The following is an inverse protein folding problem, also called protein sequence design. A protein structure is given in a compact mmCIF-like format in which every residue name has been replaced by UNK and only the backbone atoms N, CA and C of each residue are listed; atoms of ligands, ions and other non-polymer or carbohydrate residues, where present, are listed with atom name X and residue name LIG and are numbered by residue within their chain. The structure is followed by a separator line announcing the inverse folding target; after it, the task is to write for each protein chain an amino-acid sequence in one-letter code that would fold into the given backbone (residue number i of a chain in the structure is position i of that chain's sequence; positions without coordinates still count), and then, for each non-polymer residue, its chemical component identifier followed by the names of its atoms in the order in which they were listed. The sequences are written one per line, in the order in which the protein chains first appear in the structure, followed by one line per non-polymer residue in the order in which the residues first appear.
data_IF_506941609243
#
_entry.id   IF_506941609243
#
_cell.length_a   1.000
_cell.length_b   1.000
_cell.length_c   1.000
_cell.angle_alpha   90.00
_cell.angle_beta   90.00
_cell.angle_gamma   90.00
#
_symmetry.space_group_name_H-M   'P 1'
#
loop_
_entity.id
_entity.type
_entity.pdbx_description
1 polymer ?
#
# COMPACT_ATOMS: atom_id res chain seq x y z
N UNK A 1 20.25 -10.87 20.25
CA UNK A 1 19.66 -12.21 21.20
C UNK A 1 18.32 -12.39 21.09
N UNK A 2 18.72 -13.91 20.62
CA UNK A 2 17.40 -14.68 20.22
C UNK A 2 16.29 -14.77 21.56
N UNK A 3 14.99 -14.57 20.86
CA UNK A 3 13.94 -14.58 21.72
C UNK A 3 12.47 -15.33 21.53
N UNK A 4 11.83 -15.81 22.02
CA UNK A 4 11.23 -16.74 21.63
C UNK A 4 9.25 -15.99 21.25
N UNK A 5 9.73 -14.60 21.48
CA UNK A 5 8.69 -13.93 20.98
C UNK A 5 9.15 -13.69 19.48
N UNK A 6 10.05 -13.64 19.05
CA UNK A 6 10.81 -13.97 17.36
C UNK A 6 10.64 -14.76 16.93
N UNK A 7 10.29 -15.58 15.18
CA UNK A 7 10.61 -16.42 14.50
C UNK A 7 12.10 -16.38 13.61
N UNK A 8 12.93 -15.40 13.63
CA UNK A 8 14.40 -15.45 13.12
C UNK A 8 15.16 -15.82 14.16
N UNK A 9 16.58 -15.83 14.15
CA UNK A 9 17.75 -16.40 15.22
C UNK A 9 18.77 -14.87 14.97
N UNK A 10 19.17 -14.68 16.36
CA UNK A 10 20.26 -13.64 16.59
C UNK A 10 21.21 -14.02 16.00
N UNK A 11 22.31 -14.69 15.03
CA UNK A 11 23.49 -15.27 14.98
C UNK A 11 24.32 -14.80 14.22
N UNK A 12 25.58 -15.20 14.42
CA UNK A 12 26.73 -14.70 13.81
C UNK A 12 27.16 -15.21 12.00
N UNK A 13 25.99 -16.73 12.36
CA UNK A 13 26.40 -17.50 10.75
C UNK A 13 25.01 -17.46 9.92
N UNK A 14 24.06 -16.69 10.38
CA UNK A 14 22.70 -17.03 9.87
C UNK A 14 22.09 -15.18 9.95
N UNK A 15 21.88 -14.88 9.01
CA UNK A 15 20.99 -13.77 9.24
C UNK A 15 20.15 -13.89 9.93
N UNK A 16 18.72 -13.25 10.44
CA UNK A 16 18.05 -13.17 10.86
C UNK A 16 16.54 -13.27 9.45
N UNK A 17 15.90 -14.63 9.64
CA UNK A 17 14.86 -14.40 8.56
C UNK A 17 13.37 -15.40 9.31
N UNK A 18 12.57 -14.92 9.08
CA UNK A 18 11.35 -15.06 9.86
C UNK A 18 10.35 -16.14 9.27
N UNK A 19 10.13 -16.89 10.50
CA UNK A 19 9.66 -18.45 10.23
C UNK A 19 10.61 -19.18 10.26
N UNK A 20 12.49 -19.04 10.48
CA UNK A 20 13.24 -19.80 10.42
C UNK A 20 13.08 -21.01 12.10
N UNK A 21 12.93 -20.30 13.27
CA UNK A 21 12.67 -21.38 14.43
C UNK A 21 11.31 -22.10 14.39
N UNK A 22 9.82 -21.88 13.15
CA UNK A 22 8.90 -22.83 13.04
C UNK A 22 9.31 -23.51 12.11
N UNK A 23 10.34 -23.65 10.98
CA UNK A 23 11.53 -24.50 10.08
C UNK A 23 12.14 -25.65 10.74
N UNK A 24 12.98 -25.02 11.57
CA UNK A 24 14.22 -25.77 12.08
C UNK A 24 14.26 -26.19 13.59
N UNK A 25 13.19 -25.38 14.50
CA UNK A 25 12.81 -25.55 16.00
C UNK A 25 11.61 -26.53 15.41
N UNK A 26 11.13 -26.59 14.99
CA UNK A 26 9.47 -27.45 14.77
C UNK A 26 8.67 -27.03 15.52
N UNK A 27 8.70 -25.58 16.07
CA UNK A 27 7.83 -24.72 16.51
C UNK A 27 6.45 -24.25 15.82
N UNK A 28 5.45 -25.21 15.94
CA UNK A 28 3.95 -24.54 15.43
C UNK A 28 3.64 -22.84 14.86
N UNK A 29 3.74 -22.70 13.92
CA UNK A 29 2.51 -21.70 13.99
C UNK A 29 1.54 -21.65 14.49
N UNK A 30 1.03 -20.13 15.25
CA UNK A 30 -0.29 -19.85 15.85
C UNK A 30 -1.16 -19.68 14.95
N UNK A 31 -1.79 -20.95 14.06
CA UNK A 31 -2.56 -21.38 13.63
C UNK A 31 -3.55 -22.23 13.99
N UNK A 32 -4.88 -22.60 12.91
CA UNK A 32 -5.65 -23.76 13.48
C UNK A 32 -4.79 -24.93 13.54
N UNK A 33 -4.14 -25.21 12.07
CA UNK A 33 -3.59 -26.51 11.64
C UNK A 33 -1.65 -26.70 11.89
N UNK A 34 -1.03 -25.59 13.41
CA UNK A 34 0.46 -25.25 13.51
C UNK A 34 1.12 -25.52 12.15
N UNK A 35 0.62 -24.97 11.12
CA UNK A 35 1.06 -24.85 9.92
C UNK A 35 0.74 -23.43 9.20
N UNK A 36 1.50 -23.13 8.16
CA UNK A 36 1.21 -21.96 7.34
C UNK A 36 -0.19 -22.62 6.60
N UNK A 37 -0.98 -21.90 7.05
CA UNK A 37 -2.80 -22.27 6.79
C UNK A 37 -3.51 -21.64 5.35
N UNK A 38 -3.23 -22.59 4.22
CA UNK A 38 -3.80 -22.29 3.17
C UNK A 38 -5.25 -22.21 2.95
N UNK A 39 -6.02 -22.97 3.67
CA UNK A 39 -7.47 -22.79 3.54
C UNK A 39 -7.70 -22.12 5.11
N UNK A 40 -8.49 -21.53 4.73
CA UNK A 40 -9.25 -20.23 5.87
C UNK A 40 -10.43 -21.30 5.92
N UNK A 41 -10.69 -21.33 6.86
CA UNK A 41 -12.35 -22.48 7.31
C UNK A 41 -13.38 -22.15 8.11
N UNK A 42 -12.83 -20.45 8.54
CA UNK A 42 -14.23 -19.75 9.22
C UNK A 42 -15.10 -19.55 8.39
N UNK A 43 -16.24 -19.71 9.06
CA UNK A 43 -17.43 -19.32 8.83
C UNK A 43 -17.45 -18.43 7.54
N UNK A 44 -17.06 -17.54 7.91
CA UNK A 44 -16.93 -15.93 7.64
C UNK A 44 -15.98 -16.10 6.33
N UNK A 45 -14.81 -16.86 6.30
CA UNK A 45 -14.05 -16.94 5.49
C UNK A 45 -14.14 -17.59 4.17
N UNK A 46 -15.25 -18.68 4.02
CA UNK A 46 -15.94 -19.71 3.44
C UNK A 46 -16.80 -18.92 2.78
N UNK A 47 -17.77 -18.32 3.85
CA UNK A 47 -18.94 -17.62 2.83
C UNK A 47 -18.74 -16.42 2.02
N UNK A 48 -17.76 -15.39 2.53
CA UNK A 48 -17.81 -14.11 1.66
C UNK A 48 -16.45 -14.68 0.69
N UNK A 49 -15.89 -16.13 0.36
CA UNK A 49 -15.20 -16.93 -0.87
C UNK A 49 -13.51 -16.17 -0.70
N UNK A 50 -13.54 -16.58 0.64
CA UNK A 50 -12.22 -16.20 0.48
C UNK A 50 -11.19 -17.43 1.45
N UNK A 51 -11.82 -18.91 1.45
CA UNK A 51 -11.50 -19.70 1.79
C UNK A 51 -10.61 -20.26 1.16
N UNK A 52 -9.87 -19.92 0.10
CA UNK A 52 -8.73 -19.86 -0.44
C UNK A 52 -8.39 -19.16 -1.82
N UNK A 53 -7.18 -18.20 -1.81
CA UNK A 53 -7.05 -17.96 -2.49
C UNK A 53 -7.57 -17.43 -3.90
N UNK A 54 -8.46 -16.18 -4.22
CA UNK A 54 -8.72 -15.93 -5.46
C UNK A 54 -8.76 -14.56 -5.99
N UNK A 55 -8.72 -13.97 -7.44
CA UNK A 55 -8.48 -13.18 -8.03
C UNK A 55 -10.05 -12.56 -7.35
N UNK A 56 -9.57 -10.91 -7.23
CA UNK A 56 -10.85 -9.80 -6.75
C UNK A 56 -10.07 -8.74 -6.94
N UNK A 57 -11.36 -8.00 -8.04
CA UNK A 57 -11.16 -6.78 -8.52
C UNK A 57 -11.03 -5.93 -7.79
N UNK A 58 -10.58 -4.51 -7.91
CA UNK A 58 -11.09 -3.26 -7.06
C UNK A 58 -12.45 -3.29 -7.07
N UNK A 59 -12.80 -2.46 -5.60
CA UNK A 59 -14.09 -2.16 -5.11
C UNK A 59 -13.89 -1.08 -5.68
N UNK A 60 -15.80 -0.54 -6.40
CA UNK A 60 -16.16 0.70 -7.09
C UNK A 60 -16.66 1.45 -5.69
N UNK A 61 -15.95 2.22 -4.93
CA UNK A 61 -15.98 3.08 -4.13
C UNK A 61 -17.26 3.99 -4.19
N UNK A 62 -17.71 4.24 -5.66
CA UNK A 62 -18.57 5.52 -5.96
C UNK A 62 -18.73 6.88 -5.64
N UNK A 63 -17.52 7.31 -5.26
CA UNK A 63 -17.19 8.36 -4.51
C UNK A 63 -17.04 10.19 -6.07
N UNK A 64 -17.00 9.32 -7.41
CA UNK A 64 -16.78 10.45 -8.54
C UNK A 64 -17.53 10.74 -9.23
N UNK A 65 -18.63 9.69 -9.66
CA UNK A 65 -20.08 10.01 -10.28
C UNK A 65 -21.05 10.82 -9.65
N UNK A 66 -21.60 11.04 -8.49
CA UNK A 66 -22.18 12.11 -8.12
C UNK A 66 -21.66 13.25 -7.62
N UNK A 67 -20.18 13.76 -7.72
CA UNK A 67 -19.79 15.23 -7.97
C UNK A 67 -19.12 15.92 -9.02
N UNK A 68 -18.85 14.96 -10.04
CA UNK A 68 -18.34 15.23 -11.24
C UNK A 68 -19.04 15.87 -12.18
N UNK A 69 -18.80 17.32 -12.44
CA UNK A 69 -19.16 18.51 -13.39
C UNK A 69 -20.42 19.08 -12.65
N UNK A 70 -20.68 19.00 -11.51
CA UNK A 70 -21.36 19.60 -10.47
C UNK A 70 -20.54 21.31 -10.24
N UNK A 71 -19.58 21.29 -10.19
CA UNK A 71 -19.11 22.66 -10.08
C UNK A 71 -18.25 23.15 -10.72
N UNK A 72 -18.22 22.79 -11.91
CA UNK A 72 -17.35 23.62 -13.14
C UNK A 72 -16.82 24.41 -13.04
N UNK A 73 -15.39 24.71 -13.26
CA UNK A 73 -14.48 26.02 -13.46
C UNK A 73 -13.80 26.32 -14.93
N UNK A 74 -15.00 25.68 -15.89
CA UNK A 74 -14.72 25.86 -17.61
C UNK A 74 -13.53 24.63 -17.66
N UNK A 75 -12.82 23.93 -17.23
CA UNK A 75 -12.01 23.44 -17.74
C UNK A 75 -12.13 21.78 -17.79
N UNK A 76 -12.02 21.01 -18.41
CA UNK A 76 -12.06 19.30 -18.60
C UNK A 76 -11.66 18.55 -17.14
N UNK A 77 -12.71 17.70 -17.09
CA UNK A 77 -12.63 16.60 -15.74
C UNK A 77 -12.32 15.20 -16.30
N UNK A 78 -11.47 14.27 -15.26
CA UNK A 78 -11.32 13.00 -15.60
C UNK A 78 -11.44 12.61 -14.89
N UNK A 79 -11.67 11.29 -14.63
CA UNK A 79 -12.01 9.96 -13.34
C UNK A 79 -10.59 9.31 -13.41
N UNK A 80 -9.88 9.35 -12.62
CA UNK A 80 -8.32 8.95 -12.08
C UNK A 80 -8.36 7.86 -11.17
N UNK A 81 -7.81 6.74 -11.14
CA UNK A 81 -7.22 6.18 -9.65
C UNK A 81 -6.20 6.71 -9.14
N UNK A 82 -6.29 7.04 -7.44
CA UNK A 82 -5.86 8.19 -6.48
C UNK A 82 -4.91 7.17 -5.93
N UNK A 83 -3.74 7.03 -6.09
CA UNK A 83 -2.70 5.95 -5.46
C UNK A 83 -1.82 7.01 -4.40
N UNK A 84 -1.76 6.60 -3.14
CA UNK A 84 -0.73 7.22 -2.18
C UNK A 84 0.43 6.48 -1.94
N UNK A 85 1.46 6.23 -2.68
CA UNK A 85 2.64 5.33 -2.12
C UNK A 85 3.52 6.40 -1.51
N UNK A 86 4.23 5.81 -0.25
CA UNK A 86 5.13 6.73 0.62
C UNK A 86 5.96 7.45 -0.85
N UNK A 87 6.27 9.43 0.20
CA UNK A 87 7.12 9.82 -0.92
C UNK A 87 8.66 9.54 -0.39
N UNK A 88 9.38 9.94 -1.18
CA UNK A 88 11.01 10.03 -1.36
C UNK A 88 11.47 11.01 -0.38
N UNK A 89 10.70 12.00 0.00
CA UNK A 89 11.45 13.61 0.33
C UNK A 89 10.61 13.44 1.83
N UNK A 90 10.42 12.51 3.14
CA UNK A 90 10.19 12.62 4.14
C UNK A 90 9.87 11.29 4.57
N UNK A 91 9.24 11.32 6.03
CA UNK A 91 8.85 9.78 6.66
C UNK A 91 7.17 10.00 6.91
N UNK A 92 6.55 9.59 6.16
CA UNK A 92 4.97 10.34 6.45
C UNK A 92 5.19 11.50 6.36
N UNK A 93 4.24 12.52 7.17
CA UNK A 93 4.39 14.05 6.88
C UNK A 93 5.63 14.24 7.95
N UNK A 94 6.42 13.62 8.48
CA UNK A 94 7.89 14.14 9.23
C UNK A 94 9.02 14.28 7.87
N UNK A 95 9.69 15.54 8.33
CA UNK A 95 10.19 16.20 7.30
C UNK A 95 9.82 16.84 5.95
N UNK A 96 8.38 16.42 5.68
CA UNK A 96 7.26 17.28 4.81
C UNK A 96 7.60 18.78 4.98
N UNK A 97 7.62 19.42 5.86
CA UNK A 97 7.80 20.88 6.09
C UNK A 97 9.51 21.63 6.12
N UNK A 98 10.50 20.31 6.17
CA UNK A 98 11.93 20.27 6.26
C UNK A 98 12.19 21.18 4.85
N UNK A 99 13.06 22.07 4.73
CA UNK A 99 13.46 23.02 3.90
C UNK A 99 14.27 22.33 2.69
N UNK A 100 15.08 21.46 3.77
CA UNK A 100 16.06 20.46 2.75
C UNK A 100 15.33 19.93 2.10
N UNK A 101 14.32 18.99 2.42
CA UNK A 101 12.90 18.07 1.47
C UNK A 101 12.54 18.51 0.86
N UNK A 102 11.91 19.91 1.06
CA UNK A 102 11.20 20.45 0.34
C UNK A 102 11.91 21.39 -1.04
N UNK A 103 13.04 21.84 -0.34
CA UNK A 103 14.48 22.53 -1.76
C UNK A 103 14.66 21.36 -2.69
N UNK A 104 14.90 19.87 -2.15
CA UNK A 104 15.04 18.70 -2.96
C UNK A 104 14.00 17.97 -3.81
N UNK A 105 13.08 18.76 -3.67
CA UNK A 105 11.47 17.64 -3.67
C UNK A 105 10.91 19.31 -4.83
N UNK A 106 9.66 19.30 -4.94
CA UNK A 106 8.98 20.34 -5.87
C UNK A 106 8.80 21.92 -4.56
N UNK A 107 8.92 21.62 -3.80
CA UNK A 107 9.14 23.26 -2.78
C UNK A 107 7.54 23.08 -2.27
N UNK A 108 6.95 21.54 -2.10
CA UNK A 108 5.71 21.40 -1.39
C UNK A 108 4.92 20.64 -1.77
N UNK A 109 3.02 20.10 -1.45
CA UNK A 109 2.78 19.16 -2.00
C UNK A 109 2.49 18.80 -3.76
N UNK A 110 2.73 18.25 -4.38
CA UNK A 110 2.30 17.32 -5.66
C UNK A 110 1.77 16.82 -5.81
N UNK A 111 1.58 16.29 -7.34
CA UNK A 111 0.26 15.01 -7.48
C UNK A 111 1.49 14.43 -8.87
N UNK A 112 1.41 13.02 -8.90
CA UNK A 112 2.26 12.60 -9.81
C UNK A 112 0.77 12.54 -11.56
N UNK A 113 1.15 12.92 -12.48
CA UNK A 113 0.52 12.25 -13.69
C UNK A 113 0.72 11.88 -14.94
N UNK A 114 0.11 10.82 -15.29
CA UNK A 114 0.70 10.61 -16.73
C UNK A 114 0.93 11.95 -17.96
N UNK A 115 1.97 11.93 -18.73
CA UNK A 115 1.31 12.97 -19.61
C UNK A 115 0.61 12.90 -20.48
N UNK A 116 0.03 11.50 -20.73
CA UNK A 116 -0.87 10.89 -21.73
C UNK A 116 -2.38 11.94 -20.81
N UNK A 117 -2.63 11.40 -18.87
CA UNK A 117 -3.96 12.35 -18.91
C UNK A 117 -3.89 13.61 -18.97
N UNK A 118 -2.49 14.65 -18.57
CA UNK A 118 -2.22 15.95 -18.24
C UNK A 118 -2.58 16.64 -20.00
N UNK A 119 -1.88 15.79 -20.76
CA UNK A 119 -2.08 16.36 -22.10
C UNK A 119 -3.68 16.52 -22.44
N UNK A 120 -4.45 15.55 -22.19
CA UNK A 120 -5.78 15.15 -22.25
C UNK A 120 -6.94 16.34 -21.90
N UNK A 121 -6.13 16.80 -20.53
CA UNK A 121 -7.00 17.87 -18.97
C UNK A 121 -6.31 19.22 -19.66
N UNK A 122 -5.31 19.34 -20.39
CA UNK A 122 -4.38 20.59 -20.58
C UNK A 122 -3.78 21.28 -19.66
N UNK A 123 -3.12 20.19 -18.82
CA UNK A 123 -2.39 20.56 -17.53
C UNK A 123 -1.11 20.16 -17.82
N UNK A 124 -0.34 21.56 -17.97
CA UNK A 124 1.41 21.61 -17.82
C UNK A 124 1.91 21.29 -16.81
N UNK A 125 3.29 20.74 -16.96
CA UNK A 125 4.12 20.54 -15.27
C UNK A 125 4.29 21.81 -14.90
N UNK A 126 3.84 21.34 -13.33
CA UNK A 126 3.73 22.25 -12.14
C UNK A 126 2.57 23.31 -12.22
N UNK A 127 1.90 23.10 -13.08
CA UNK A 127 0.29 23.47 -13.19
C UNK A 127 -0.25 23.39 -11.52
N UNK A 128 -1.46 23.99 -11.16
CA UNK A 128 -1.93 24.29 -10.00
C UNK A 128 -3.61 23.00 -10.17
#
# INVERSE_FOLDING_TARGET
ISSPTWSGLEDEHVSYNAGYTNVHELIPWRTLSGRQQLYQDHQWMRDFGESLLVYRPPIDTRSVKAVMGRKSNGNPEKALNFLTPHQKWGIHSTYSDNLLMLTLSRGGPIVWMSETDAKELGIEDNDW
#
